data_IF_360923184061
#
_entry.id   IF_360923184061
#
_cell.length_a   1.000
_cell.length_b   1.000
_cell.length_c   1.000
_cell.angle_alpha   90.00
_cell.angle_beta   90.00
_cell.angle_gamma   90.00
#
_symmetry.space_group_name_H-M   'P 1'
#
loop_
_entity.id
_entity.type
_entity.pdbx_description
1 polymer ?
#
# COMPACT_ATOMS: atom_id res chain seq x y z
N UNK A 1 -11.01 35.42 -1.14
CA UNK A 1 -9.53 34.88 0.14
C UNK A 1 -10.40 33.26 0.42
N UNK A 2 -10.09 31.76 0.27
CA UNK A 2 -9.41 31.12 -0.82
C UNK A 2 -10.28 29.80 -1.24
N UNK A 3 -10.46 29.78 -2.45
CA UNK A 3 -10.54 28.42 -3.37
C UNK A 3 -9.44 27.65 -3.03
N UNK A 4 -9.96 26.45 -2.26
CA UNK A 4 -9.07 25.12 -2.09
C UNK A 4 -10.22 24.20 -3.47
N UNK A 5 -9.66 24.34 -4.51
CA UNK A 5 -10.09 22.68 -5.13
C UNK A 5 -9.31 21.18 -4.52
N UNK A 6 -9.94 20.70 -3.49
CA UNK A 6 -8.64 19.29 -3.06
C UNK A 6 -9.22 18.77 -4.31
N UNK A 7 -7.93 18.59 -5.28
CA UNK A 7 -7.85 17.56 -5.95
C UNK A 7 -8.87 15.98 -5.11
N UNK A 8 -9.08 15.23 -6.75
CA UNK A 8 -9.61 14.15 -5.88
C UNK A 8 -8.91 13.20 -5.54
N UNK A 9 -8.03 12.61 -4.59
CA UNK A 9 -7.20 11.74 -4.06
C UNK A 9 -7.69 10.13 -4.05
N UNK A 10 -7.90 9.39 -4.98
CA UNK A 10 -7.93 8.01 -5.11
C UNK A 10 -7.36 6.88 -4.83
N UNK A 11 -7.61 5.63 -3.98
CA UNK A 11 -7.09 5.02 -3.67
C UNK A 11 -7.53 3.42 -4.03
N UNK A 12 -7.03 2.98 -4.76
CA UNK A 12 -8.13 1.92 -5.64
C UNK A 12 -6.92 0.76 -6.38
N UNK A 13 -7.19 -0.50 -6.74
CA UNK A 13 -6.96 -1.62 -7.33
C UNK A 13 -6.38 -1.77 -8.44
N UNK A 14 -4.97 -1.33 -9.09
CA UNK A 14 -4.31 -2.01 -9.90
C UNK A 14 -4.55 -1.86 -11.81
N UNK A 15 -3.93 -1.10 -12.26
CA UNK A 15 -4.36 -0.72 -13.34
C UNK A 15 -5.20 0.46 -14.32
N UNK A 16 -6.53 -0.49 -14.46
CA UNK A 16 -7.76 0.30 -14.42
C UNK A 16 -7.99 1.73 -13.74
N UNK A 17 -7.50 1.54 -12.58
CA UNK A 17 -7.58 2.79 -11.57
C UNK A 17 -6.38 3.55 -11.87
N UNK A 18 -5.51 3.59 -12.48
CA UNK A 18 -4.60 4.61 -12.83
C UNK A 18 -5.08 4.85 -14.63
N UNK A 19 -5.83 4.22 -14.98
CA UNK A 19 -6.65 4.82 -16.49
C UNK A 19 -7.38 5.65 -16.42
N UNK A 20 -8.38 5.13 -15.35
CA UNK A 20 -9.65 6.16 -14.80
C UNK A 20 -8.83 7.31 -14.18
N UNK A 21 -8.05 7.15 -13.77
CA UNK A 21 -7.48 8.55 -12.87
C UNK A 21 -6.57 9.78 -13.90
N UNK A 22 -5.97 8.61 -14.78
CA UNK A 22 -5.43 9.69 -15.54
C UNK A 22 -6.35 10.59 -16.79
N UNK A 23 -7.59 9.44 -17.16
CA UNK A 23 -8.52 10.11 -17.67
C UNK A 23 -9.40 11.02 -16.94
N UNK A 24 -9.69 11.38 -15.66
CA UNK A 24 -10.51 11.84 -15.02
C UNK A 24 -9.28 13.35 -14.67
N UNK A 25 -8.24 13.28 -15.18
CA UNK A 25 -7.11 14.38 -15.34
C UNK A 25 -6.72 14.64 -13.31
N UNK A 26 -6.90 13.73 -12.90
CA UNK A 26 -5.77 13.57 -11.86
C UNK A 26 -4.32 14.10 -12.42
N UNK A 27 -4.14 15.07 -10.90
CA UNK A 27 -2.69 15.69 -10.73
C UNK A 27 -1.58 14.95 -10.24
N UNK A 28 -1.68 14.39 -8.89
CA UNK A 28 -1.20 13.45 -8.37
C UNK A 28 -1.69 11.66 -7.99
N UNK A 29 -1.62 10.82 -8.10
CA UNK A 29 -1.77 9.97 -7.94
C UNK A 29 -0.66 9.04 -6.83
N UNK A 30 -1.64 8.97 -5.71
CA UNK A 30 -0.79 7.82 -4.80
C UNK A 30 -1.09 6.55 -4.68
N UNK A 31 0.11 5.67 -5.13
CA UNK A 31 -0.45 4.66 -4.84
C UNK A 31 0.41 3.62 -3.91
N UNK A 32 -0.48 2.97 -2.95
CA UNK A 32 0.06 1.40 -2.02
C UNK A 32 0.69 0.44 -2.88
N UNK A 33 1.27 0.53 -2.67
CA UNK A 33 2.16 -1.24 -3.12
C UNK A 33 2.57 -1.84 -2.01
N UNK A 34 3.96 -2.20 -2.00
CA UNK A 34 4.68 -3.91 -0.97
C UNK A 34 6.10 -3.42 -1.35
N UNK A 35 6.67 -3.72 0.19
CA UNK A 35 8.49 -3.24 -0.15
C UNK A 35 8.45 -5.31 -0.96
N UNK A 36 9.89 -4.54 -1.42
CA UNK A 36 10.47 -5.82 -2.37
C UNK A 36 11.63 -6.78 -1.20
N UNK A 37 11.55 -6.31 -0.16
CA UNK A 37 12.54 -7.37 0.94
C UNK A 37 11.39 -8.84 1.53
N UNK A 38 10.47 -8.86 0.60
CA UNK A 38 9.65 -10.03 1.46
C UNK A 38 10.30 -11.13 0.37
N UNK A 39 10.99 -12.06 1.13
CA UNK A 39 10.87 -13.21 0.52
C UNK A 39 9.75 -14.19 0.42
N UNK A 40 9.58 -14.54 -0.45
CA UNK A 40 8.66 -15.68 -1.18
C UNK A 40 7.43 -14.83 -2.23
N UNK A 41 7.46 -13.52 -2.44
CA UNK A 41 6.16 -13.00 -2.19
C UNK A 41 5.49 -12.87 -4.17
N UNK A 42 6.34 -13.52 -4.97
CA UNK A 42 6.42 -14.42 -6.58
C UNK A 42 5.24 -13.36 -7.70
N UNK A 43 4.31 -14.34 -7.79
CA UNK A 43 3.65 -13.22 -9.28
C UNK A 43 2.85 -11.75 -8.21
N UNK A 44 2.20 -12.01 -6.78
CA UNK A 44 1.73 -10.64 -6.25
C UNK A 44 2.73 -9.56 -6.38
N UNK A 45 4.04 -9.63 -5.77
CA UNK A 45 5.21 -8.60 -6.00
C UNK A 45 5.44 -8.42 -7.50
N UNK A 46 5.51 -9.51 -7.99
CA UNK A 46 5.35 -9.07 -9.99
C UNK A 46 4.48 -7.93 -10.45
N UNK A 47 3.12 -8.66 -9.57
CA UNK A 47 2.19 -7.44 -10.28
C UNK A 47 2.10 -6.36 -9.40
N UNK A 48 2.53 -6.63 -8.51
CA UNK A 48 2.74 -5.02 -7.71
C UNK A 48 3.58 -4.10 -8.47
N UNK A 49 4.75 -4.35 -8.80
CA UNK A 49 5.79 -3.85 -9.53
C UNK A 49 5.27 -3.56 -11.25
N UNK A 50 4.61 -4.60 -11.57
CA UNK A 50 3.70 -4.02 -13.00
C UNK A 50 2.87 -2.78 -12.77
N UNK A 51 2.14 -2.69 -11.70
CA UNK A 51 1.16 -1.57 -11.89
C UNK A 51 2.23 0.01 -11.35
N UNK A 52 3.39 -0.70 -10.42
CA UNK A 52 4.16 0.57 -9.92
C UNK A 52 4.84 1.29 -11.39
N UNK A 53 5.14 0.16 -12.58
CA UNK A 53 5.61 0.58 -13.57
C UNK A 53 4.77 1.67 -14.52
N UNK A 54 3.13 1.11 -14.29
CA UNK A 54 2.36 1.63 -15.05
C UNK A 54 1.90 3.62 -14.74
N UNK A 55 2.31 3.19 -13.38
CA UNK A 55 1.88 4.35 -12.83
C UNK A 55 2.73 5.45 -12.90
N UNK A 56 4.11 4.64 -13.38
CA UNK A 56 5.56 5.84 -13.63
C UNK A 56 5.44 6.19 -15.01
N UNK A 57 4.31 5.50 -15.90
CA UNK A 57 4.17 5.94 -17.63
C UNK A 57 2.64 6.74 -17.56
N UNK A 58 2.11 6.57 -17.08
CA UNK A 58 0.84 7.27 -16.63
C UNK A 58 0.69 8.68 -17.06
N UNK A 59 1.98 9.87 -16.67
CA UNK A 59 2.08 11.02 -16.84
C UNK A 59 1.47 12.01 -16.21
N UNK A 60 1.51 11.30 -14.66
CA UNK A 60 0.80 12.28 -13.30
C UNK A 60 1.75 12.40 -12.82
N UNK A 61 2.13 12.87 -11.35
CA UNK A 61 2.58 12.89 -10.57
C UNK A 61 2.35 12.19 -9.83
N UNK A 62 3.36 11.58 -8.90
CA UNK A 62 3.02 10.60 -8.59
C UNK A 62 3.90 10.39 -6.76
N UNK A 63 3.32 9.51 -5.69
CA UNK A 63 4.08 9.00 -5.32
C UNK A 63 3.69 7.25 -5.15
N UNK A 64 4.57 6.44 -4.59
CA UNK A 64 4.65 5.35 -3.98
C UNK A 64 5.32 4.85 -2.73
N UNK A 65 4.02 4.36 -2.32
CA UNK A 65 4.68 3.81 -0.88
C UNK A 65 4.81 2.22 -1.15
N UNK A 66 5.38 1.79 -0.23
CA UNK A 66 5.84 0.48 -0.26
C UNK A 66 6.07 0.07 1.29
N UNK A 67 5.08 0.00 1.75
CA UNK A 67 4.86 -0.58 3.28
C UNK A 67 5.33 -2.05 3.23
N UNK A 68 5.62 -2.42 4.47
CA UNK A 68 6.12 -3.70 4.77
C UNK A 68 4.66 -4.93 5.95
N UNK A 69 4.94 -5.43 6.71
CA UNK A 69 3.74 -6.08 7.11
C UNK A 69 3.03 -5.02 8.07
N UNK A 70 1.84 -5.20 7.49
CA UNK A 70 0.52 -4.17 8.20
C UNK A 70 -0.01 -5.41 9.38
N UNK A 71 0.28 -4.64 10.57
CA UNK A 71 -0.02 -5.39 11.54
C UNK A 71 -1.32 -5.48 11.85
N UNK A 72 -2.70 -4.77 10.87
CA UNK A 72 -4.00 -4.58 11.52
C UNK A 72 -4.34 -5.84 10.31
N UNK A 73 -3.85 -6.08 9.64
CA UNK A 73 -3.98 -7.02 8.64
C UNK A 73 -3.49 -8.43 9.37
N UNK A 74 -2.05 -8.80 9.61
CA UNK A 74 -1.35 -9.84 10.28
C UNK A 74 -1.35 -10.33 11.24
N UNK A 75 -1.89 -9.42 12.45
CA UNK A 75 -2.04 -9.73 13.99
C UNK A 75 -3.61 -9.97 14.11
N UNK A 76 -4.40 -9.88 12.98
CA UNK A 76 -5.83 -10.32 12.93
C UNK A 76 -6.54 -11.59 13.54
N UNK A 77 -7.58 -11.59 13.74
CA UNK A 77 -8.30 -13.23 14.22
C UNK A 77 -8.48 -14.01 12.58
N UNK A 78 -8.13 -13.31 11.24
CA UNK A 78 -8.08 -13.70 9.71
C UNK A 78 -7.06 -14.61 9.62
N UNK A 79 -6.03 -14.69 10.51
CA UNK A 79 -4.54 -14.79 10.23
C UNK A 79 -4.49 -15.75 11.72
N UNK A 80 -4.94 -16.43 12.12
CA UNK A 80 -5.30 -17.28 13.34
C UNK A 80 -3.98 -16.89 14.76
N UNK A 81 -4.24 -14.98 14.90
CA UNK A 81 -3.91 -14.34 15.91
C UNK A 81 -4.75 -14.69 16.95
N UNK A 82 -4.83 -15.44 17.86
CA UNK A 82 -5.37 -16.07 18.64
C UNK A 82 -4.78 -15.21 20.56
N UNK A 83 -5.45 -14.21 20.95
CA UNK A 83 -4.60 -13.98 22.11
C UNK A 83 -5.07 -14.20 23.18
N UNK A 84 -6.50 -14.70 23.37
CA UNK A 84 -7.25 -15.27 24.09
C UNK A 84 -6.57 -16.71 24.55
N UNK A 85 -6.03 -17.17 23.82
CA UNK A 85 -4.98 -18.34 23.90
C UNK A 85 -4.38 -18.66 23.64
N UNK A 86 -3.66 -17.39 23.61
CA UNK A 86 -1.99 -17.13 23.55
C UNK A 86 -1.43 -17.80 22.41
N UNK A 87 -1.32 -17.84 21.56
CA UNK A 87 -1.42 -18.80 20.16
C UNK A 87 -1.51 -17.54 19.08
N UNK A 88 -0.80 -17.79 18.48
CA UNK A 88 -0.35 -17.04 17.02
C UNK A 88 0.39 -17.60 15.70
N UNK A 89 -0.50 -17.53 14.27
CA UNK A 89 0.72 -18.06 13.56
C UNK A 89 1.73 -17.34 13.00
N UNK A 90 2.80 -17.18 12.64
CA UNK A 90 4.32 -16.54 12.50
C UNK A 90 4.90 -17.00 11.04
N UNK A 91 5.39 -16.16 10.32
CA UNK A 91 5.76 -16.59 9.31
C UNK A 91 7.37 -16.77 9.61
N UNK A 92 7.59 -18.18 9.14
CA UNK A 92 9.15 -18.82 9.13
C UNK A 92 8.93 -19.28 10.77
N UNK A 93 10.43 -19.21 11.16
CA UNK A 93 10.72 -19.82 12.63
C UNK A 93 10.42 -19.49 13.61
N UNK A 94 9.91 -17.62 13.23
CA UNK A 94 9.98 -16.94 14.53
C UNK A 94 11.14 -16.10 14.99
N UNK A 95 11.52 -16.57 14.85
CA UNK A 95 13.55 -16.11 15.58
C UNK A 95 13.63 -14.35 14.37
N UNK A 96 13.00 -14.66 13.18
CA UNK A 96 12.95 -13.70 12.41
C UNK A 96 12.86 -12.00 12.92
N UNK A 97 13.38 -11.33 12.53
CA UNK A 97 13.38 -9.54 12.76
C UNK A 97 12.19 -9.37 11.66
N UNK A 98 10.94 -8.86 12.31
CA UNK A 98 9.81 -8.38 11.20
C UNK A 98 9.49 -6.92 11.17
N UNK A 99 9.56 -6.43 10.46
CA UNK A 99 9.68 -5.03 10.21
C UNK A 99 7.97 -4.54 10.31
N UNK A 100 6.69 -4.24 11.31
CA UNK A 100 5.10 -4.05 11.20
C UNK A 100 5.55 -2.75 11.19
N UNK A 101 4.51 -2.52 10.65
CA UNK A 101 4.00 -1.38 10.56
C UNK A 101 2.02 -1.35 10.55
N UNK A 102 1.96 0.38 11.21
CA UNK A 102 0.33 0.25 11.16
C UNK A 102 0.28 1.26 9.81
N UNK A 103 -1.68 0.13 9.57
CA UNK A 103 -1.78 0.71 8.68
C UNK A 103 -2.49 2.17 8.59
N UNK A 104 -2.72 2.47 9.82
CA UNK A 104 -3.13 4.45 10.36
C UNK A 104 -1.80 4.68 9.83
N UNK A 105 -0.43 4.69 10.27
CA UNK A 105 0.56 5.47 9.76
C UNK A 105 0.96 5.82 8.32
N UNK A 106 0.80 4.57 7.48
CA UNK A 106 0.60 4.45 6.06
C UNK A 106 -0.65 5.40 5.67
N UNK A 107 -1.73 5.36 6.18
CA UNK A 107 -2.81 6.30 5.23
C UNK A 107 -2.20 7.62 5.90
N UNK A 108 -1.86 7.28 6.61
CA UNK A 108 -0.76 9.30 7.59
C UNK A 108 -0.25 9.60 6.48
N UNK A 109 0.94 8.94 5.80
CA UNK A 109 1.74 9.31 4.91
C UNK A 109 1.36 9.34 3.54
N UNK A 110 0.26 8.68 3.20
CA UNK A 110 -0.52 9.22 2.11
C UNK A 110 -1.07 10.27 1.80
N UNK A 111 -1.34 10.15 2.92
CA UNK A 111 -2.74 12.08 3.18
C UNK A 111 -1.42 12.99 3.09
N UNK A 112 -0.27 12.63 3.97
CA UNK A 112 1.04 14.19 3.89
C UNK A 112 1.42 13.68 2.23
N UNK A 113 1.33 12.50 1.19
CA UNK A 113 2.44 13.03 0.18
C UNK A 113 1.42 13.78 -0.85
N UNK A 114 0.71 14.22 -0.51
CA UNK A 114 -0.88 15.45 -1.36
C UNK A 114 -0.74 16.45 -0.94
N UNK A 115 0.59 16.68 -0.19
CA UNK A 115 0.29 18.32 0.46
C UNK A 115 1.84 18.80 -0.74
#
# INVERSE_FOLDING_TARGET
MSHIKRGASIVVPDSLSVDAASAAGVQHFVNISVTGTLPTWGIFLETRRAVEEYVKQSGMIYTILRPNYLMDLWLGPGVDFDIANARVQIFGSGEGKINWVALGDVLQFAVQALD
#
